data_IF_019505590851
#
_entry.id   IF_019505590851
#
_cell.length_a   1.000
_cell.length_b   1.000
_cell.length_c   1.000
_cell.angle_alpha   90.00
_cell.angle_beta   90.00
_cell.angle_gamma   90.00
#
_symmetry.space_group_name_H-M   'P 1'
#
loop_
_entity.id
_entity.type
_entity.pdbx_description
1 polymer ?
#
# COMPACT_ATOMS: atom_id res chain seq x y z
N UNK A 1 -11.98 -49.01 -8.54
CA UNK A 1 -11.79 -48.01 -10.18
C UNK A 1 -12.33 -46.82 -9.40
N UNK A 2 -11.32 -46.37 -8.16
CA UNK A 2 -11.11 -44.95 -8.04
C UNK A 2 -9.93 -44.46 -7.11
N UNK A 3 -8.73 -46.04 -7.03
CA UNK A 3 -7.45 -46.24 -6.25
C UNK A 3 -6.50 -45.81 -7.78
N UNK A 4 -6.45 -45.96 -8.60
CA UNK A 4 -5.74 -45.69 -9.61
C UNK A 4 -5.61 -44.40 -9.96
N UNK A 5 -6.70 -43.55 -10.24
CA UNK A 5 -7.01 -42.02 -10.42
C UNK A 5 -6.03 -41.27 -9.16
N UNK A 6 -5.92 -41.31 -7.93
CA UNK A 6 -4.86 -40.96 -6.72
C UNK A 6 -3.67 -41.08 -7.35
N UNK A 7 -3.12 -42.79 -7.80
CA UNK A 7 -1.82 -42.66 -7.76
C UNK A 7 -1.34 -42.14 -8.87
N UNK A 8 -2.13 -41.93 -9.98
CA UNK A 8 -2.12 -41.12 -11.21
C UNK A 8 -1.70 -39.49 -11.07
N UNK A 9 -2.56 -38.90 -10.14
CA UNK A 9 -2.77 -37.47 -9.81
C UNK A 9 -1.57 -37.43 -8.74
N UNK A 10 -0.66 -38.04 -7.97
CA UNK A 10 0.27 -37.79 -7.25
C UNK A 10 1.78 -37.93 -8.15
N UNK A 11 1.60 -39.43 -9.09
CA UNK A 11 2.65 -39.54 -9.79
C UNK A 11 2.66 -38.18 -10.74
N UNK A 12 1.63 -37.26 -11.30
CA UNK A 12 2.01 -36.11 -12.26
C UNK A 12 2.38 -34.77 -11.53
N UNK A 13 1.97 -34.90 -10.18
CA UNK A 13 2.23 -33.69 -9.08
C UNK A 13 3.53 -33.63 -8.37
N UNK A 14 4.30 -35.00 -8.73
CA UNK A 14 6.09 -35.41 -8.25
C UNK A 14 6.46 -34.71 -9.24
N UNK A 15 6.23 -35.39 -10.67
CA UNK A 15 6.90 -35.33 -12.00
C UNK A 15 6.63 -33.73 -12.24
N UNK A 16 6.06 -32.89 -12.38
CA UNK A 16 5.93 -31.46 -12.21
C UNK A 16 6.82 -30.61 -11.13
N UNK A 17 6.77 -31.41 -9.84
CA UNK A 17 7.72 -31.01 -8.86
C UNK A 17 9.16 -31.45 -9.60
N UNK A 18 9.25 -32.75 -9.77
CA UNK A 18 10.86 -32.90 -10.35
C UNK A 18 11.20 -32.07 -11.55
N UNK A 19 10.53 -32.11 -12.69
CA UNK A 19 10.63 -30.69 -13.73
C UNK A 19 11.05 -29.23 -13.30
N UNK A 20 10.50 -28.94 -11.93
CA UNK A 20 11.12 -28.00 -11.28
C UNK A 20 12.36 -27.55 -10.09
N UNK A 21 12.79 -28.75 -10.02
CA UNK A 21 14.24 -29.07 -9.51
C UNK A 21 15.29 -28.89 -10.09
N UNK A 22 15.02 -28.93 -11.14
CA UNK A 22 16.42 -29.06 -12.08
C UNK A 22 16.62 -27.92 -13.01
N UNK A 23 16.30 -26.70 -12.35
CA UNK A 23 16.02 -25.25 -12.91
C UNK A 23 16.43 -24.83 -12.19
N UNK A 24 17.58 -24.43 -11.24
CA UNK A 24 18.14 -23.21 -9.79
C UNK A 24 18.62 -22.40 -11.17
N UNK A 25 17.48 -21.63 -11.81
CA UNK A 25 18.07 -19.87 -12.02
C UNK A 25 17.08 -19.06 -11.71
N UNK A 26 17.76 -18.67 -10.59
CA UNK A 26 16.54 -17.86 -9.60
C UNK A 26 16.42 -16.54 -11.22
N UNK A 27 15.21 -15.69 -11.22
CA UNK A 27 15.46 -15.15 -12.42
C UNK A 27 15.35 -13.86 -12.33
N UNK A 28 15.77 -13.10 -11.44
CA UNK A 28 16.32 -11.24 -11.37
C UNK A 28 17.10 -10.73 -11.45
N UNK A 29 17.89 -11.90 -13.04
CA UNK A 29 18.68 -10.88 -13.48
C UNK A 29 18.50 -9.71 -14.29
N UNK A 30 18.44 -8.54 -13.85
CA UNK A 30 17.70 -7.77 -14.67
C UNK A 30 18.27 -7.72 -15.67
N UNK A 31 17.95 -7.73 -17.52
CA UNK A 31 18.05 -8.00 -18.51
C UNK A 31 17.05 -7.79 -19.09
N UNK A 32 16.23 -6.34 -20.01
CA UNK A 32 16.04 -6.45 -21.26
C UNK A 32 14.10 -6.67 -21.21
N UNK A 33 13.71 -5.51 -21.32
CA UNK A 33 12.01 -5.54 -21.75
C UNK A 33 11.14 -6.52 -21.44
N UNK A 34 10.78 -6.09 -20.31
CA UNK A 34 9.21 -6.73 -20.19
C UNK A 34 7.88 -5.66 -19.99
N UNK A 35 7.76 -5.35 -20.90
CA UNK A 35 6.54 -4.50 -21.17
C UNK A 35 5.47 -5.06 -20.78
N UNK A 36 5.16 -4.74 -18.79
CA UNK A 36 4.10 -5.20 -18.17
C UNK A 36 2.81 -4.80 -18.97
N UNK A 37 1.81 -5.32 -19.81
CA UNK A 37 0.33 -6.11 -20.15
C UNK A 37 -0.16 -5.19 -19.12
N UNK A 38 -0.71 -3.43 -19.43
CA UNK A 38 -1.66 -3.16 -18.77
C UNK A 38 -2.83 -3.56 -18.67
N UNK A 39 -3.91 -4.42 -17.51
CA UNK A 39 -5.07 -5.12 -17.94
C UNK A 39 -5.95 -3.91 -18.45
N UNK A 40 -6.70 -4.68 -19.70
CA UNK A 40 -7.87 -3.53 -19.91
C UNK A 40 -9.29 -3.25 -18.52
N UNK A 41 -9.96 -1.89 -19.32
CA UNK A 41 -10.67 -1.58 -18.19
C UNK A 41 -9.99 -1.35 -16.63
N UNK A 42 -9.06 -1.72 -15.97
CA UNK A 42 -8.75 -1.36 -14.55
C UNK A 42 -8.65 0.26 -14.16
N UNK A 43 -8.90 0.68 -13.51
CA UNK A 43 -8.68 2.14 -13.15
C UNK A 43 -7.13 2.10 -12.16
N UNK A 44 -6.73 3.14 -12.06
CA UNK A 44 -5.18 3.03 -11.51
C UNK A 44 -4.74 4.62 -11.44
N UNK A 45 -3.44 4.81 -11.16
CA UNK A 45 -2.49 6.23 -11.36
C UNK A 45 -1.14 5.63 -12.30
N UNK A 46 -1.44 6.42 -13.51
CA UNK A 46 -0.17 6.48 -14.26
C UNK A 46 0.82 7.49 -13.67
N UNK A 47 2.22 7.39 -13.69
CA UNK A 47 3.00 8.17 -12.70
C UNK A 47 4.36 8.05 -13.34
N UNK A 48 5.31 9.05 -12.96
CA UNK A 48 6.98 9.02 -13.37
C UNK A 48 7.24 10.23 -12.04
N UNK A 49 8.37 8.83 -11.99
CA UNK A 49 9.11 9.52 -10.90
C UNK A 49 10.83 10.35 -11.01
N UNK A 50 10.46 11.77 -10.95
CA UNK A 50 11.34 12.67 -11.51
C UNK A 50 11.81 12.62 -10.23
N UNK A 51 13.33 11.71 -10.21
CA UNK A 51 14.71 12.19 -9.10
C UNK A 51 15.29 13.37 -9.59
N UNK A 52 16.15 14.12 -8.69
CA UNK A 52 16.91 15.24 -8.64
C UNK A 52 17.71 14.12 -7.59
N UNK A 53 18.89 15.26 -7.39
CA UNK A 53 20.44 14.59 -6.13
C UNK A 53 20.17 14.53 -4.84
N UNK A 54 19.02 15.08 -4.71
CA UNK A 54 18.68 13.95 -2.75
C UNK A 54 17.53 14.89 -2.86
N UNK A 55 16.25 14.88 -3.78
CA UNK A 55 14.60 13.94 -3.45
C UNK A 55 14.61 14.25 -4.75
N UNK A 56 13.10 13.21 -4.78
CA UNK A 56 12.19 13.26 -5.36
C UNK A 56 10.56 13.85 -6.12
N UNK A 57 10.42 13.91 -6.41
CA UNK A 57 8.68 13.67 -7.20
C UNK A 57 8.00 12.72 -7.92
N UNK A 58 6.71 12.10 -7.05
CA UNK A 58 6.02 11.75 -7.90
C UNK A 58 4.69 12.44 -8.25
N UNK A 59 5.08 12.53 -10.04
CA UNK A 59 4.17 12.95 -11.07
C UNK A 59 3.08 11.94 -11.53
N UNK A 60 1.60 12.45 -11.43
CA UNK A 60 0.38 11.53 -11.41
C UNK A 60 -0.26 11.87 -12.00
N UNK A 61 -1.25 11.00 -12.84
CA UNK A 61 -2.22 11.20 -13.11
C UNK A 61 -3.48 10.41 -13.05
N UNK A 62 -4.40 10.06 -12.40
CA UNK A 62 -5.70 8.94 -12.63
C UNK A 62 -6.16 8.70 -13.57
N UNK A 63 -6.70 7.37 -13.85
CA UNK A 63 -7.19 7.08 -15.23
C UNK A 63 -8.04 6.02 -15.04
N UNK A 64 -9.43 6.34 -15.26
CA UNK A 64 -10.83 5.37 -15.18
C UNK A 64 -9.99 3.54 -15.85
N UNK A 65 -9.37 4.13 -17.10
CA UNK A 65 -8.74 2.96 -17.85
C UNK A 65 -7.22 3.37 -17.77
N UNK A 66 -6.23 3.04 -17.37
CA UNK A 66 -4.96 2.87 -17.39
C UNK A 66 -4.59 2.79 -18.65
N UNK A 67 -5.10 1.65 -19.75
CA UNK A 67 -4.21 1.27 -21.04
C UNK A 67 -4.95 2.66 -21.68
N UNK A 68 -6.08 2.79 -21.57
CA UNK A 68 -6.08 3.99 -22.37
C UNK A 68 -5.43 5.06 -22.32
N UNK A 69 -5.35 5.33 -20.88
CA UNK A 69 -4.88 6.44 -20.43
C UNK A 69 -3.37 6.87 -20.92
N UNK A 70 -2.83 5.54 -21.31
CA UNK A 70 -1.39 5.13 -21.53
C UNK A 70 -1.04 5.95 -22.73
N UNK A 71 -1.69 5.19 -23.83
CA UNK A 71 -2.00 5.20 -25.16
C UNK A 71 -1.87 6.89 -25.62
N UNK A 72 -3.10 7.32 -24.39
CA UNK A 72 -2.99 8.87 -25.43
C UNK A 72 -1.97 9.94 -24.56
N UNK A 73 -1.35 9.31 -23.38
CA UNK A 73 0.07 9.76 -22.68
C UNK A 73 1.00 9.75 -23.91
N UNK A 74 1.62 8.14 -24.51
CA UNK A 74 2.17 7.95 -25.50
C UNK A 74 2.39 9.03 -26.80
N UNK A 75 1.01 8.90 -27.02
CA UNK A 75 0.69 9.53 -28.18
C UNK A 75 0.48 10.71 -28.28
N UNK A 76 0.81 11.71 -27.45
CA UNK A 76 0.22 13.64 -27.18
C UNK A 76 1.05 13.52 -26.22
N UNK A 77 2.31 13.65 -25.22
CA UNK A 77 2.89 13.77 -24.08
C UNK A 77 2.60 14.98 -23.60
N UNK A 78 2.39 15.88 -24.86
CA UNK A 78 2.61 17.77 -24.98
C UNK A 78 1.21 18.24 -23.97
N UNK A 79 0.15 16.83 -24.15
CA UNK A 79 -0.99 17.15 -23.56
C UNK A 79 -1.34 16.70 -21.66
N UNK A 80 -0.13 16.58 -21.39
CA UNK A 80 -0.33 15.90 -19.91
C UNK A 80 1.01 16.31 -19.39
N UNK A 81 1.15 18.17 -19.30
CA UNK A 81 2.31 18.83 -18.77
C UNK A 81 2.82 18.40 -17.29
N UNK A 82 1.40 17.84 -16.42
CA UNK A 82 1.66 17.53 -15.06
C UNK A 82 2.77 16.49 -14.73
N UNK A 83 2.85 15.71 -15.76
CA UNK A 83 3.53 14.43 -15.85
C UNK A 83 5.12 14.84 -16.07
N UNK A 84 5.63 15.95 -16.57
CA UNK A 84 6.91 16.28 -17.31
C UNK A 84 7.33 15.71 -17.56
N UNK A 85 6.74 14.74 -18.62
CA UNK A 85 7.46 13.37 -19.09
C UNK A 85 8.95 13.95 -20.34
N UNK A 86 8.69 15.15 -20.70
CA UNK A 86 9.33 15.70 -21.62
C UNK A 86 10.73 16.92 -21.06
N UNK A 87 10.32 16.95 -19.94
CA UNK A 87 11.53 17.51 -19.22
C UNK A 87 12.42 16.66 -18.23
N UNK A 88 13.58 17.19 -18.07
CA UNK A 88 14.46 17.25 -17.62
C UNK A 88 15.92 16.15 -18.43
N UNK A 89 17.33 15.62 -17.60
CA UNK A 89 17.97 15.02 -18.71
C UNK A 89 17.67 14.00 -18.10
N UNK A 90 16.86 13.31 -18.53
CA UNK A 90 16.47 11.41 -18.23
C UNK A 90 15.94 11.33 -19.67
N UNK A 91 17.29 10.33 -20.16
CA UNK A 91 17.72 9.78 -21.55
C UNK A 91 16.22 8.88 -21.71
N UNK A 92 15.92 8.53 -20.71
CA UNK A 92 14.60 6.88 -21.03
C UNK A 92 13.83 7.15 -21.95
N UNK A 93 13.12 6.37 -22.78
CA UNK A 93 11.84 6.54 -23.65
C UNK A 93 10.65 6.76 -22.94
N UNK A 94 9.77 7.38 -22.99
CA UNK A 94 8.57 7.58 -22.74
C UNK A 94 7.59 6.55 -22.07
N UNK A 95 7.78 5.42 -22.86
CA UNK A 95 7.24 4.10 -22.59
C UNK A 95 8.42 3.68 -21.02
N UNK A 96 9.66 3.85 -20.91
CA UNK A 96 10.32 3.29 -19.54
C UNK A 96 10.19 4.14 -18.45
N UNK A 97 9.68 5.97 -18.42
CA UNK A 97 9.40 6.95 -18.06
C UNK A 97 8.36 6.57 -17.19
N UNK A 98 6.74 6.00 -17.81
CA UNK A 98 5.81 5.98 -17.61
C UNK A 98 5.50 4.58 -17.05
N UNK A 99 5.33 4.37 -15.64
CA UNK A 99 4.95 3.95 -14.64
C UNK A 99 3.38 3.90 -14.44
N UNK A 100 2.77 2.62 -13.60
CA UNK A 100 1.65 2.54 -13.51
C UNK A 100 1.46 1.93 -12.53
N UNK A 101 0.11 2.21 -11.68
CA UNK A 101 -0.12 1.71 -10.46
C UNK A 101 -1.48 1.10 -10.69
N UNK A 102 -2.36 -0.35 -9.80
CA UNK A 102 -3.33 -0.40 -10.32
C UNK A 102 -4.35 -0.31 -8.88
N UNK A 103 -5.58 0.45 -8.84
CA UNK A 103 -6.38 0.42 -7.77
C UNK A 103 -7.81 -0.41 -8.21
N UNK A 104 -8.11 -0.69 -7.07
CA UNK A 104 -9.76 -0.96 -6.71
C UNK A 104 -10.85 -0.67 -7.48
N UNK A 105 -10.54 0.74 -6.92
CA UNK A 105 -11.34 2.04 -7.89
C UNK A 105 -11.01 3.35 -7.58
N UNK A 106 -11.52 4.22 -8.84
CA UNK A 106 -10.65 5.54 -9.41
C UNK A 106 -10.81 6.56 -7.66
N UNK A 107 -11.67 6.24 -6.81
CA UNK A 107 -11.80 7.12 -5.77
C UNK A 107 -10.03 6.84 -5.06
N UNK A 108 -10.03 5.41 -4.57
CA UNK A 108 -8.41 5.79 -4.04
C UNK A 108 -7.28 6.18 -4.79
N UNK A 109 -7.28 5.72 -6.49
CA UNK A 109 -6.66 6.63 -7.40
C UNK A 109 -6.26 7.93 -6.53
N UNK A 110 -7.37 8.40 -6.92
CA UNK A 110 -7.26 10.24 -6.65
C UNK A 110 -7.05 10.47 -5.41
N UNK A 111 -7.54 9.74 -3.68
CA UNK A 111 -6.65 9.68 -2.91
C UNK A 111 -5.39 9.75 -2.59
N UNK A 112 -4.87 8.65 -3.57
CA UNK A 112 -3.22 8.77 -3.52
C UNK A 112 -2.77 9.90 -4.14
N UNK A 113 -3.22 10.15 -5.33
CA UNK A 113 -2.68 11.64 -6.03
C UNK A 113 -2.81 12.82 -5.24
N UNK A 114 -4.26 13.05 -4.76
CA UNK A 114 -4.14 14.00 -3.57
C UNK A 114 -3.15 13.93 -2.54
N UNK A 115 -2.95 13.34 -2.14
CA UNK A 115 -1.78 12.90 -0.89
C UNK A 115 -0.32 12.97 -0.82
N UNK A 116 0.10 12.01 -2.14
CA UNK A 116 1.62 12.43 -2.77
C UNK A 116 2.11 13.07 -3.89
N UNK A 117 1.29 13.51 -4.86
CA UNK A 117 1.39 14.04 -5.99
C UNK A 117 2.16 15.30 -5.97
N UNK A 118 3.21 15.84 -6.52
CA UNK A 118 3.63 16.86 -6.80
C UNK A 118 4.08 17.83 -4.91
N UNK A 119 4.42 16.37 -4.16
CA UNK A 119 5.13 17.04 -3.05
C UNK A 119 6.98 16.61 -3.50
N UNK A 120 7.44 17.40 -2.52
CA UNK A 120 9.52 17.06 -2.64
C UNK A 120 9.62 15.98 -1.69
N UNK A 121 10.09 14.42 -1.74
CA UNK A 121 10.58 14.26 -0.75
C UNK A 121 11.73 13.51 -0.76
N UNK A 122 12.48 13.13 0.25
CA UNK A 122 13.79 12.93 0.46
C UNK A 122 14.32 11.43 0.18
N UNK A 123 15.05 11.46 -0.48
CA UNK A 123 15.91 10.41 -0.71
C UNK A 123 16.58 9.66 0.52
N UNK A 124 16.92 10.55 1.68
CA UNK A 124 17.81 10.14 2.91
C UNK A 124 16.95 10.94 3.96
N UNK A 125 16.16 10.78 4.03
CA UNK A 125 14.86 11.32 4.86
C UNK A 125 16.02 11.16 6.71
N UNK A 126 16.98 10.02 6.90
CA UNK A 126 17.55 9.82 7.78
C UNK A 126 18.51 10.53 8.25
N UNK A 127 19.35 11.00 7.32
CA UNK A 127 20.34 11.87 7.52
C UNK A 127 19.99 13.18 7.41
N UNK A 128 18.55 13.76 7.19
CA UNK A 128 18.29 15.26 7.66
C UNK A 128 17.50 15.14 8.62
N UNK A 129 17.26 14.51 9.44
CA UNK A 129 15.92 15.09 10.26
C UNK A 129 16.55 15.00 12.07
N UNK A 130 16.50 16.31 12.11
CA UNK A 130 16.57 16.74 14.02
C UNK A 130 15.48 15.67 14.40
N UNK A 131 15.71 14.90 14.94
CA UNK A 131 14.37 14.18 16.09
C UNK A 131 13.04 14.85 16.26
N UNK A 132 12.76 15.89 16.20
CA UNK A 132 12.05 17.04 16.54
C UNK A 132 10.82 16.87 15.38
N UNK A 133 10.92 16.78 14.39
CA UNK A 133 10.12 17.18 13.01
C UNK A 133 9.85 15.77 11.96
N UNK A 134 9.57 14.76 12.20
CA UNK A 134 9.84 13.45 11.09
C UNK A 134 9.18 13.71 9.50
N UNK A 135 8.57 14.99 9.32
CA UNK A 135 8.15 15.02 7.89
C UNK A 135 7.00 14.40 8.37
N UNK A 136 6.31 14.01 6.34
CA UNK A 136 5.40 13.44 6.35
C UNK A 136 5.30 12.11 6.46
N UNK A 137 6.24 11.33 7.07
CA UNK A 137 6.90 9.73 7.19
C UNK A 137 5.83 9.23 8.29
N UNK A 138 5.37 8.33 8.40
CA UNK A 138 4.52 7.51 9.68
C UNK A 138 5.74 5.98 10.06
N UNK A 139 5.55 5.99 11.24
CA UNK A 139 6.42 5.10 11.71
C UNK A 139 6.07 4.48 12.91
N UNK A 140 6.31 2.92 12.50
CA UNK A 140 5.23 1.73 13.17
C UNK A 140 6.52 1.09 14.00
N UNK A 141 5.80 0.75 15.38
CA UNK A 141 6.44 -0.25 16.37
C UNK A 141 5.26 -1.25 16.21
N UNK A 142 5.78 -2.67 16.06
CA UNK A 142 4.66 -3.92 16.51
C UNK A 142 5.03 -5.26 17.19
N UNK A 143 4.34 -5.74 17.91
CA UNK A 143 4.43 -7.30 18.21
C UNK A 143 3.09 -7.50 18.01
N UNK A 144 3.06 -9.01 18.48
CA UNK A 144 2.00 -10.18 18.58
C UNK A 144 0.97 -9.69 18.98
N UNK A 145 1.03 -8.40 19.84
CA UNK A 145 -0.21 -7.90 20.63
C UNK A 145 -0.62 -6.88 20.67
N UNK A 146 0.65 -5.93 19.80
CA UNK A 146 0.53 -4.23 19.91
C UNK A 146 0.46 -3.61 18.70
N UNK A 147 0.06 -2.53 18.39
CA UNK A 147 0.66 -1.43 17.58
C UNK A 147 0.58 -0.03 17.64
N UNK A 148 2.00 0.22 17.42
CA UNK A 148 1.78 1.77 17.89
C UNK A 148 2.52 2.09 16.51
N UNK A 149 1.59 3.27 15.99
CA UNK A 149 2.07 3.87 14.58
C UNK A 149 2.13 5.86 15.24
N UNK A 150 3.44 6.00 14.76
CA UNK A 150 3.84 7.52 15.61
C UNK A 150 3.90 8.54 14.22
N UNK A 151 2.78 9.61 14.54
CA UNK A 151 3.30 10.49 13.36
C UNK A 151 3.93 11.98 13.47
N UNK A 152 4.15 11.57 14.63
CA UNK A 152 5.67 12.64 14.92
C UNK A 152 6.59 11.52 15.56
N UNK A 153 8.07 11.49 15.42
CA UNK A 153 9.24 11.00 16.29
C UNK A 153 9.02 11.78 17.46
N UNK A 154 8.83 10.80 18.90
CA UNK A 154 9.19 10.92 20.17
C UNK A 154 10.82 11.33 20.24
N UNK A 155 11.50 11.71 20.85
CA UNK A 155 12.33 11.91 21.48
C UNK A 155 12.91 10.41 22.29
N UNK A 156 12.02 10.00 22.67
CA UNK A 156 11.89 8.47 23.77
C UNK A 156 12.15 7.34 22.76
N UNK A 157 11.92 7.39 21.57
CA UNK A 157 11.97 6.10 21.03
C UNK A 157 13.50 6.45 20.11
N UNK A 158 13.52 4.75 20.11
CA UNK A 158 15.13 4.27 19.37
C UNK A 158 14.68 4.19 17.88
N UNK A 159 14.87 5.24 17.03
CA UNK A 159 14.60 5.35 15.73
C UNK A 159 14.59 3.50 14.94
N UNK A 160 15.74 3.33 15.43
CA UNK A 160 16.17 1.65 15.18
C UNK A 160 15.43 0.46 15.31
N UNK A 161 14.62 0.94 16.33
CA UNK A 161 13.41 0.16 16.52
C UNK A 161 11.84 0.15 15.40
N UNK A 162 11.85 1.61 14.93
CA UNK A 162 10.78 1.74 14.46
C UNK A 162 10.87 1.18 12.66
N UNK A 163 9.97 0.90 11.75
CA UNK A 163 9.71 1.15 10.42
C UNK A 163 9.07 1.55 10.12
N UNK A 164 9.75 2.28 9.57
CA UNK A 164 9.30 3.71 8.66
C UNK A 164 8.58 2.99 7.20
N UNK A 165 7.10 3.64 6.81
CA UNK A 165 6.35 2.70 6.30
C UNK A 165 5.88 3.98 5.19
N UNK A 166 6.30 5.42 5.18
CA UNK A 166 6.38 5.74 4.41
C UNK A 166 5.10 7.19 4.79
N UNK A 167 4.82 8.52 3.69
CA UNK A 167 3.65 8.88 3.88
C UNK A 167 2.34 8.29 3.72
N UNK A 168 1.78 8.16 4.77
CA UNK A 168 0.15 7.03 4.39
C UNK A 168 -1.04 8.07 4.71
N UNK A 169 -0.77 9.08 4.30
CA UNK A 169 -1.51 10.37 4.14
C UNK A 169 -1.92 11.87 5.23
N UNK A 170 -2.45 12.50 5.50
CA UNK A 170 -2.63 13.39 6.33
C UNK A 170 -2.32 13.16 7.83
N UNK A 171 -1.51 13.32 8.50
CA UNK A 171 -1.27 12.80 10.21
C UNK A 171 -2.31 13.34 10.93
N UNK A 172 -2.97 14.51 10.64
CA UNK A 172 -4.35 15.03 11.37
C UNK A 172 -5.85 14.10 10.99
N UNK A 173 -5.84 14.29 9.43
CA UNK A 173 -7.14 13.30 8.98
C UNK A 173 -6.93 12.09 9.75
N UNK A 174 -5.92 11.43 9.34
CA UNK A 174 -5.63 10.04 10.06
C UNK A 174 -6.30 9.62 11.77
N UNK A 175 -5.13 10.77 12.42
CA UNK A 175 -5.65 10.39 13.83
C UNK A 175 -7.06 10.98 14.19
N UNK A 176 -7.93 11.91 13.17
CA UNK A 176 -8.85 11.86 13.47
C UNK A 176 -10.12 10.69 13.31
N UNK A 177 -9.58 10.04 12.25
CA UNK A 177 -10.41 8.94 11.66
C UNK A 177 -10.10 7.81 12.90
N UNK A 178 -8.83 7.43 13.09
CA UNK A 178 -8.25 6.63 14.26
C UNK A 178 -8.93 6.92 15.49
N UNK A 179 -9.50 8.10 16.30
CA UNK A 179 -9.92 8.19 17.45
C UNK A 179 -11.31 7.58 17.07
N UNK A 180 -12.02 7.75 15.78
CA UNK A 180 -13.80 7.19 15.80
C UNK A 180 -13.72 5.63 15.23
N UNK A 181 -12.82 4.81 15.37
CA UNK A 181 -12.93 3.49 15.32
C UNK A 181 -12.38 2.34 16.00
N UNK A 182 -12.55 3.12 17.57
CA UNK A 182 -12.37 2.00 18.33
C UNK A 182 -13.58 0.92 18.26
N UNK A 183 -14.96 1.78 18.26
CA UNK A 183 -15.85 0.97 18.17
C UNK A 183 -16.10 -0.48 17.08
N UNK A 184 -15.54 0.18 16.13
CA UNK A 184 -14.95 -0.68 14.41
C UNK A 184 -13.89 -1.65 14.99
N UNK A 185 -12.79 -1.47 15.23
CA UNK A 185 -11.60 -2.77 15.74
C UNK A 185 -12.28 -3.41 16.63
N UNK A 186 -13.18 -3.17 17.59
CA UNK A 186 -13.82 -3.75 18.84
C UNK A 186 -14.74 -5.00 18.06
N UNK A 187 -15.98 -4.60 16.59
CA UNK A 187 -16.20 -5.83 16.28
C UNK A 187 -15.29 -6.92 15.10
N UNK A 188 -13.33 -6.45 14.96
CA UNK A 188 -13.15 -7.29 14.32
C UNK A 188 -12.54 -8.09 15.20
N UNK A 189 -12.38 -7.54 16.98
CA UNK A 189 -11.04 -8.91 17.22
C UNK A 189 -11.06 -7.91 18.85
N UNK A 190 -10.91 -9.10 19.83
CA UNK A 190 -10.69 -8.38 21.26
C UNK A 190 -9.88 -7.38 21.39
N UNK A 191 -9.90 -6.02 21.22
CA UNK A 191 -9.16 -5.01 21.91
C UNK A 191 -9.38 -4.14 23.31
N UNK A 192 -7.66 -4.29 23.50
CA UNK A 192 -7.62 -3.95 24.80
C UNK A 192 -7.54 -3.07 25.24
N UNK A 193 -6.17 -2.79 24.40
CA UNK A 193 -6.12 -1.28 24.60
C UNK A 193 -5.89 -0.12 23.80
N UNK A 194 -6.65 0.92 23.33
CA UNK A 194 -6.98 1.93 22.79
C UNK A 194 -6.71 3.39 22.53
N UNK A 195 -5.64 4.21 21.85
CA UNK A 195 -5.65 5.42 22.18
C UNK A 195 -5.06 6.06 20.34
N UNK A 196 -5.46 7.31 19.94
CA UNK A 196 -5.08 8.06 19.55
C UNK A 196 -5.44 9.59 19.85
N UNK A 197 -4.10 9.96 20.14
CA UNK A 197 -3.19 11.06 21.15
C UNK A 197 -1.89 11.32 20.72
N UNK A 198 -1.76 12.80 20.90
CA UNK A 198 -0.50 13.37 20.94
C UNK A 198 0.65 12.72 20.03
N UNK A 199 0.34 12.96 18.76
CA UNK A 199 0.89 12.44 17.83
C UNK A 199 1.14 11.14 17.21
N UNK A 200 0.53 10.01 17.94
CA UNK A 200 0.46 8.68 17.88
C UNK A 200 -0.72 8.47 18.26
N UNK A 201 -0.85 7.04 17.13
CA UNK A 201 -1.94 5.72 17.72
C UNK A 201 -1.50 4.69 17.83
N UNK A 202 -1.94 3.69 18.98
CA UNK A 202 -1.94 2.74 19.86
C UNK A 202 -2.95 1.84 19.98
N UNK A 203 -2.82 0.86 19.69
CA UNK A 203 -3.78 -0.37 19.93
C UNK A 203 -3.25 -1.65 20.59
N UNK A 204 -4.10 -2.54 21.00
CA UNK A 204 -3.31 -3.47 21.71
C UNK A 204 -4.66 -4.83 21.46
N UNK A 205 -4.41 -6.00 21.17
CA UNK A 205 -4.96 -7.13 21.36
C UNK A 205 -5.11 -7.68 22.58
N UNK A 206 -5.96 -8.58 23.18
CA UNK A 206 -6.21 -8.67 24.71
C UNK A 206 -5.48 -10.60 24.27
N UNK A 207 -5.37 -11.12 23.19
CA UNK A 207 -4.63 -12.71 22.84
C UNK A 207 -3.99 -11.92 21.58
N UNK A 208 -2.45 -12.41 22.15
CA UNK A 208 -1.36 -12.49 21.30
C UNK A 208 -1.70 -13.40 20.12
N UNK A 209 -1.19 -13.08 19.05
CA UNK A 209 -1.16 -13.50 17.46
C UNK A 209 -2.97 -13.71 17.38
N UNK A 210 -3.39 -13.09 17.56
CA UNK A 210 -4.79 -13.04 16.98
C UNK A 210 -4.61 -12.73 15.29
N UNK A 211 -5.12 -13.57 14.37
CA UNK A 211 -4.90 -13.55 12.87
C UNK A 211 -5.80 -12.41 12.38
N UNK A 212 -6.73 -12.08 12.46
CA UNK A 212 -7.32 -10.80 12.32
C UNK A 212 -6.23 -9.37 13.17
N UNK A 213 -6.43 -9.39 14.43
CA UNK A 213 -5.13 -8.12 14.68
C UNK A 213 -3.93 -8.12 13.51
N UNK A 214 -3.34 -9.46 13.35
CA UNK A 214 -1.64 -9.42 12.81
C UNK A 214 -2.32 -8.92 11.04
N UNK A 215 -3.58 -9.22 10.53
CA UNK A 215 -3.96 -8.70 9.34
C UNK A 215 -4.27 -6.93 9.03
N UNK A 216 -4.65 -6.61 10.45
CA UNK A 216 -4.94 -4.84 10.82
C UNK A 216 -3.35 -4.44 10.46
N UNK A 217 -2.24 -4.93 11.14
CA UNK A 217 -0.71 -4.83 11.36
C UNK A 217 -0.58 -4.76 9.48
N UNK A 218 -0.53 -5.81 8.81
CA UNK A 218 -0.14 -6.26 7.80
C UNK A 218 -1.07 -4.65 6.98
N UNK A 219 -2.13 -4.47 7.32
CA UNK A 219 -2.37 -3.12 6.07
C UNK A 219 -1.90 -1.69 6.29
N UNK A 220 -1.34 -1.47 7.86
CA UNK A 220 -0.10 -0.59 7.07
C UNK A 220 1.22 -0.52 7.31
N UNK A 221 1.94 -2.03 7.49
CA UNK A 221 2.90 -2.58 7.11
C UNK A 221 3.63 -2.83 5.86
N UNK A 222 2.38 -3.48 5.14
CA UNK A 222 2.46 -4.30 3.70
C UNK A 222 1.69 -3.46 2.98
N UNK A 223 0.75 -2.99 3.48
CA UNK A 223 -0.44 -2.38 2.71
C UNK A 223 -1.46 -3.05 1.86
N UNK A 224 -1.16 -4.90 2.25
CA UNK A 224 -2.57 -6.03 2.04
C UNK A 224 -3.53 -5.82 2.77
N UNK A 225 -4.59 -6.21 2.59
CA UNK A 225 -5.89 -6.57 3.14
C UNK A 225 -6.02 -8.18 2.99
N UNK A 226 -5.34 -8.89 4.22
CA UNK A 226 -5.76 -10.39 4.49
C UNK A 226 -7.16 -10.86 3.89
N UNK A 227 -7.16 -12.37 3.60
CA UNK A 227 -8.53 -12.69 3.32
C UNK A 227 -9.93 -12.93 4.84
N UNK A 228 -8.82 -12.99 5.50
CA UNK A 228 -9.28 -13.68 7.22
C UNK A 228 -10.22 -11.98 7.32
N UNK A 229 -9.55 -11.30 7.02
CA UNK A 229 -10.08 -9.65 7.30
C UNK A 229 -11.33 -9.13 6.61
N UNK A 230 -10.89 -9.34 4.96
CA UNK A 230 -12.04 -9.17 4.12
C UNK A 230 -13.61 -10.08 4.42
N UNK A 231 -13.14 -11.34 4.67
CA UNK A 231 -14.66 -12.28 5.03
C UNK A 231 -14.95 -11.85 6.53
N UNK A 232 -14.11 -11.33 7.17
CA UNK A 232 -14.73 -10.55 8.40
C UNK A 232 -15.52 -8.91 8.43
N UNK A 233 -14.88 -8.42 7.53
CA UNK A 233 -15.81 -7.12 7.25
C UNK A 233 -16.97 -7.12 6.58
N UNK A 234 -17.38 -8.17 5.56
CA UNK A 234 -18.11 -8.52 4.96
C UNK A 234 -19.19 -9.42 6.10
N UNK A 235 -18.84 -10.07 7.10
CA UNK A 235 -19.80 -10.46 7.87
C UNK A 235 -20.67 -9.37 8.72
N UNK A 236 -20.02 -8.70 9.32
CA UNK A 236 -20.07 -7.56 9.98
C UNK A 236 -21.25 -6.46 9.21
N UNK A 237 -20.35 -6.09 7.66
CA UNK A 237 -21.37 -5.71 6.76
C UNK A 237 -22.87 -6.33 6.83
N UNK A 238 -22.78 -7.76 6.53
CA UNK A 238 -24.19 -8.22 6.45
C UNK A 238 -24.95 -8.43 7.40
N UNK A 239 -24.50 -8.07 8.56
CA UNK A 239 -25.13 -7.95 10.26
C UNK A 239 -25.83 -6.91 10.77
N UNK A 240 -25.48 -5.86 9.60
CA UNK A 240 -25.81 -4.20 9.71
C UNK A 240 -27.17 -4.34 9.33
N UNK A 241 -27.81 -3.70 9.77
CA UNK A 241 -29.63 -3.39 9.55
C UNK A 241 -29.92 -1.55 9.62
N UNK A 242 -29.21 -1.16 10.32
CA UNK A 242 -29.67 0.39 10.27
C UNK A 242 -28.44 0.79 9.04
N UNK A 243 -29.41 2.31 8.30
CA UNK A 243 -28.78 2.48 7.53
C UNK A 243 -27.49 3.52 8.00
N UNK A 244 -27.86 3.76 9.13
CA UNK A 244 -26.66 4.52 9.62
C UNK A 244 -25.11 3.73 9.80
N UNK A 245 -25.45 2.70 10.36
CA UNK A 245 -24.80 1.91 10.92
C UNK A 245 -23.73 1.05 9.57
N UNK A 246 -24.47 0.69 8.35
CA UNK A 246 -24.03 0.42 7.38
C UNK A 246 -22.72 1.76 6.40
N UNK A 247 -23.55 2.97 6.72
CA UNK A 247 -22.76 4.26 5.95
C UNK A 247 -21.12 3.86 6.96
N UNK A 248 -21.49 4.24 8.01
CA UNK A 248 -19.71 3.87 9.25
C UNK A 248 -19.50 3.32 8.76
N UNK A 249 -19.56 2.12 8.61
CA UNK A 249 -18.58 0.65 8.14
C UNK A 249 -18.16 0.50 7.16
N UNK A 250 -19.14 1.34 6.13
CA UNK A 250 -18.71 1.28 4.69
C UNK A 250 -17.03 2.66 4.70
N UNK A 251 -17.24 3.99 5.54
CA UNK A 251 -16.23 4.47 5.49
C UNK A 251 -14.92 4.06 6.11
N UNK A 252 -15.27 3.15 7.43
CA UNK A 252 -14.36 2.38 7.95
C UNK A 252 -13.61 1.68 7.71
N UNK A 253 -14.20 0.97 6.45
CA UNK A 253 -13.44 -0.42 5.43
C UNK A 253 -12.51 0.27 4.12
N UNK A 254 -13.73 1.83 3.74
CA UNK A 254 -12.86 2.79 2.76
C UNK A 254 -11.57 3.07 3.51
N UNK A 255 -11.56 3.77 4.57
CA UNK A 255 -10.45 4.25 5.26
C UNK A 255 -9.33 3.04 5.48
N UNK A 256 -9.43 2.20 5.97
CA UNK A 256 -7.89 0.65 5.49
C UNK A 256 -8.09 0.28 4.27
N UNK A 257 -9.38 0.51 3.23
CA UNK A 257 -8.76 0.60 1.79
C UNK A 257 -7.43 1.10 1.32
N UNK A 258 -7.77 2.81 1.49
CA UNK A 258 -7.02 3.85 1.53
C UNK A 258 -5.90 3.54 2.29
N UNK A 259 -5.92 3.45 3.37
CA UNK A 259 -3.99 3.04 3.94
C UNK A 259 -3.61 2.10 3.39
N UNK A 260 -4.16 0.72 2.74
CA UNK A 260 -3.55 -0.21 2.19
C UNK A 260 -2.68 0.08 1.09
N UNK A 261 -3.65 0.88 0.05
CA UNK A 261 -3.15 0.97 -1.39
C UNK A 261 -2.36 2.34 -1.28
N UNK A 262 -2.51 2.75 -0.37
CA UNK A 262 -1.38 4.07 0.35
C UNK A 262 -0.11 3.52 0.43
N UNK A 263 -0.02 2.29 1.16
CA UNK A 263 1.15 1.87 2.15
C UNK A 263 1.74 0.63 0.56
N UNK A 264 1.14 -0.18 -0.38
CA UNK A 264 1.36 -0.53 -1.46
C UNK A 264 1.86 0.16 -2.53
N UNK A 265 1.23 1.27 -2.59
CA UNK A 265 1.87 2.30 -3.92
C UNK A 265 3.24 2.90 -3.27
N UNK A 266 3.23 3.49 -1.39
CA UNK A 266 4.21 3.79 -1.35
C UNK A 266 5.65 2.35 -1.07
N UNK A 267 5.23 1.22 -1.09
CA UNK A 267 6.15 0.35 -1.00
C UNK A 267 6.77 0.55 -2.94
N UNK A 268 5.85 0.14 -3.85
CA UNK A 268 6.11 -0.02 -4.87
C UNK A 268 7.24 1.69 -6.04
N UNK A 269 7.57 2.75 -5.07
CA UNK A 269 7.78 3.83 -5.35
C UNK A 269 8.92 3.41 -4.32
N UNK A 270 9.24 3.14 -3.18
CA UNK A 270 10.41 2.71 -2.45
C UNK A 270 11.17 1.46 -3.39
N UNK A 271 10.65 0.71 -3.75
CA UNK A 271 11.55 -0.02 -4.65
C UNK A 271 12.04 0.49 -6.10
N UNK A 272 11.95 1.43 -6.35
CA UNK A 272 11.78 2.30 -7.59
C UNK A 272 13.41 3.58 -7.23
N UNK A 273 13.30 3.49 -6.17
CA UNK A 273 14.06 4.57 -5.81
C UNK A 273 15.99 4.65 -5.82
#
# INVERSE_FOLDING_TARGET
MFQDDIELLVSQTFKEAQEIEGKSEFPWEATGDSFLEIPSDTPGLLYYLQKNSSTFVIRMIEAEDLRSMRERIISAPEDFPTLRLLSGEDERSLEEKLNFFECDNLQIAKSIKRQLANKRFPLHEERILNVSDPGDNWWIKHDQKSLNIYFKLCRTESIDTLTKVGPLGDCQEAMSWLNKLYGYFSLLFPVKDYSSAHGQFFMSCEHGNNPLFQEIVNVFTTGEIGNGLWERLREVESQAKEPVVIESLNKANYFLMEIASMRSFWIEIQDQL
#
